data_IF_875191099348
#
_entry.id   IF_875191099348
#
_cell.length_a   1.000
_cell.length_b   1.000
_cell.length_c   1.000
_cell.angle_alpha   90.00
_cell.angle_beta   90.00
_cell.angle_gamma   90.00
#
_symmetry.space_group_name_H-M   'P 1'
#
loop_
_entity.id
_entity.type
_entity.pdbx_description
1 polymer ?
#
# COMPACT_ATOMS: atom_id res chain seq x y z
N UNK A 1 -4.29 6.96 -2.94
CA UNK A 1 -3.59 6.71 -2.44
C UNK A 1 -2.78 7.40 -2.25
N UNK A 2 -2.06 8.04 -1.39
CA UNK A 2 -0.29 9.04 -1.96
C UNK A 2 0.48 8.72 -3.33
N UNK A 3 0.33 7.30 -3.45
CA UNK A 3 0.81 7.13 -4.73
C UNK A 3 0.77 7.31 -5.59
N UNK A 4 0.04 7.89 -5.85
CA UNK A 4 -0.85 8.59 -6.80
C UNK A 4 -0.26 10.26 -7.62
N UNK A 5 0.69 10.78 -6.07
CA UNK A 5 1.90 11.70 -6.13
C UNK A 5 2.61 11.39 -7.18
N UNK A 6 3.28 10.37 -7.17
CA UNK A 6 4.39 9.89 -8.17
C UNK A 6 3.90 10.25 -9.67
N UNK A 7 2.62 9.87 -9.89
CA UNK A 7 2.12 10.49 -11.42
C UNK A 7 1.46 12.04 -11.54
N UNK A 8 0.86 12.33 -10.47
CA UNK A 8 -0.29 13.83 -10.96
C UNK A 8 0.47 14.79 -10.11
N UNK A 9 1.99 14.29 -9.22
CA UNK A 9 2.63 15.23 -8.73
C UNK A 9 2.27 16.10 -7.34
N UNK A 10 0.90 15.95 -7.44
CA UNK A 10 0.17 15.99 -5.99
C UNK A 10 -0.77 15.28 -5.40
N UNK A 11 -1.24 14.84 -4.55
CA UNK A 11 -2.18 14.40 -4.03
C UNK A 11 -3.19 14.66 -2.63
N UNK A 12 -4.30 14.66 -2.73
CA UNK A 12 -5.19 14.86 -1.26
C UNK A 12 -6.10 13.66 -1.02
N UNK A 13 -5.97 13.84 0.59
CA UNK A 13 -6.54 11.79 0.96
C UNK A 13 -7.32 12.95 2.73
N UNK A 14 -8.40 12.17 2.25
CA UNK A 14 -9.09 13.02 3.85
C UNK A 14 -8.45 14.15 4.49
N UNK A 15 -7.91 14.85 3.40
CA UNK A 15 -7.81 16.52 3.84
C UNK A 15 -6.10 16.73 4.08
N UNK A 16 -5.51 15.63 3.43
CA UNK A 16 -3.78 15.26 4.11
C UNK A 16 -3.45 15.54 2.23
N UNK A 17 -2.48 16.38 2.31
CA UNK A 17 -1.56 16.82 1.26
C UNK A 17 -0.62 16.53 1.06
N UNK A 18 -0.52 15.13 0.04
CA UNK A 18 1.23 15.05 -0.53
C UNK A 18 1.39 15.20 -1.34
N UNK A 19 2.89 15.94 -1.82
CA UNK A 19 3.39 16.56 -2.95
C UNK A 19 5.12 15.81 -3.49
N UNK A 20 4.68 15.84 -4.79
CA UNK A 20 6.27 15.31 -5.21
C UNK A 20 7.16 15.89 -5.38
N UNK A 21 8.15 15.41 -4.40
CA UNK A 21 9.74 16.32 -4.13
C UNK A 21 10.38 15.98 -5.71
N UNK A 22 11.36 16.51 -6.01
CA UNK A 22 12.41 16.26 -6.94
C UNK A 22 14.20 15.63 -6.07
N UNK A 23 14.02 16.14 -4.72
CA UNK A 23 14.82 15.52 -4.05
C UNK A 23 14.88 16.08 -2.64
N UNK A 24 15.09 14.64 -1.69
CA UNK A 24 15.18 14.34 -0.47
C UNK A 24 15.52 16.21 0.51
N UNK A 25 16.19 17.15 -0.23
CA UNK A 25 16.61 18.34 0.26
C UNK A 25 15.56 19.29 0.87
N UNK A 26 14.35 18.81 0.07
CA UNK A 26 12.99 19.31 -0.72
C UNK A 26 12.31 19.39 1.08
N UNK A 27 12.29 18.14 1.51
CA UNK A 27 11.77 17.28 2.33
C UNK A 27 10.76 18.45 4.20
N UNK A 28 12.34 19.10 4.49
CA UNK A 28 12.09 20.03 5.55
C UNK A 28 11.36 21.18 5.32
N UNK A 29 11.24 21.76 3.86
CA UNK A 29 10.29 22.77 3.24
C UNK A 29 8.59 22.58 3.43
N UNK A 30 8.79 21.12 2.60
CA UNK A 30 7.13 20.45 2.62
C UNK A 30 6.57 20.23 3.70
N UNK A 31 8.01 19.38 4.51
CA UNK A 31 6.51 19.04 6.11
C UNK A 31 6.55 20.50 6.78
N UNK A 32 7.06 21.70 6.42
CA UNK A 32 6.74 23.18 7.88
C UNK A 32 5.42 23.57 6.83
N UNK A 33 4.97 22.88 5.94
CA UNK A 33 3.80 23.29 4.98
C UNK A 33 3.06 22.45 5.39
N UNK A 34 2.64 21.42 6.32
CA UNK A 34 2.12 20.69 6.65
C UNK A 34 1.71 19.39 5.79
N UNK A 35 2.57 19.48 4.63
CA UNK A 35 2.10 18.40 2.94
C UNK A 35 3.45 17.44 3.24
N UNK A 36 2.79 16.06 3.43
CA UNK A 36 3.34 14.73 2.81
C UNK A 36 4.52 14.67 1.53
N UNK A 37 5.92 14.90 2.11
CA UNK A 37 6.73 14.81 0.79
C UNK A 37 6.83 13.27 0.26
N UNK A 38 6.74 13.28 -1.10
CA UNK A 38 6.89 12.42 -1.83
C UNK A 38 8.08 12.18 -2.69
N UNK A 39 9.01 10.88 -2.72
CA UNK A 39 10.13 11.12 -3.65
C UNK A 39 10.56 9.65 -3.54
N UNK A 40 10.40 9.21 -5.54
CA UNK A 40 10.89 8.35 -6.18
C UNK A 40 12.08 7.72 -5.82
N UNK A 41 12.43 6.69 -4.74
CA UNK A 41 13.87 6.41 -3.99
C UNK A 41 13.68 5.10 -4.23
N UNK A 42 13.78 3.99 -5.10
CA UNK A 42 13.48 2.94 -5.24
C UNK A 42 14.64 1.99 -4.90
N UNK A 43 16.16 2.78 -4.31
CA UNK A 43 17.05 2.17 -3.13
C UNK A 43 16.84 2.56 -1.96
N UNK A 44 15.83 3.70 -1.66
CA UNK A 44 15.94 3.76 -0.48
C UNK A 44 17.34 4.87 0.01
N UNK A 45 17.93 5.26 -1.12
CA UNK A 45 19.17 6.45 -0.56
C UNK A 45 19.29 7.38 0.50
N UNK A 46 17.66 7.70 0.33
CA UNK A 46 17.54 9.06 1.17
C UNK A 46 17.56 8.43 2.37
N UNK A 47 16.99 7.37 3.08
CA UNK A 47 17.29 7.26 4.36
C UNK A 47 18.24 7.73 5.05
N UNK A 48 19.78 7.65 4.43
CA UNK A 48 21.27 7.55 4.92
C UNK A 48 20.95 9.05 5.42
N UNK A 49 20.72 10.04 3.82
CA UNK A 49 21.14 11.36 4.39
C UNK A 49 19.60 12.16 5.28
N UNK A 50 18.93 12.04 5.17
CA UNK A 50 17.77 12.32 6.00
C UNK A 50 17.85 11.55 7.73
N UNK A 51 18.57 10.36 8.14
CA UNK A 51 18.64 9.74 9.20
C UNK A 51 17.43 9.85 9.97
N UNK A 52 16.33 9.38 9.33
CA UNK A 52 15.13 9.65 10.23
C UNK A 52 15.02 8.90 11.60
N UNK A 53 14.15 9.47 12.40
CA UNK A 53 14.15 9.06 14.20
C UNK A 53 13.32 7.90 13.69
N UNK A 54 12.68 7.37 13.24
CA UNK A 54 11.78 6.50 12.72
C UNK A 54 11.64 6.53 11.32
N UNK A 55 11.68 4.91 11.03
CA UNK A 55 12.04 3.71 9.74
C UNK A 55 10.60 3.05 9.68
N UNK A 56 9.59 3.45 8.66
CA UNK A 56 8.50 2.20 8.25
C UNK A 56 8.66 1.63 7.34
N UNK A 57 8.73 0.73 6.88
CA UNK A 57 8.30 -0.19 5.77
C UNK A 57 7.25 -0.71 5.82
N UNK A 58 6.53 0.09 4.75
CA UNK A 58 5.27 -0.26 4.66
C UNK A 58 5.21 -0.73 2.79
N UNK A 59 6.26 -1.18 2.13
CA UNK A 59 6.00 -2.02 0.99
C UNK A 59 5.58 -2.90 0.81
N UNK A 60 5.02 -3.63 2.67
CA UNK A 60 3.62 -5.25 2.26
C UNK A 60 4.57 -6.31 0.93
N UNK A 61 6.13 -6.30 0.76
CA UNK A 61 6.42 -7.11 -0.10
C UNK A 61 6.88 -8.86 -0.19
N UNK A 62 6.02 -9.08 1.04
CA UNK A 62 6.16 -10.24 1.56
C UNK A 62 7.77 -10.94 2.06
N UNK A 63 8.56 -10.37 1.95
CA UNK A 63 9.89 -10.74 2.02
C UNK A 63 10.99 -9.28 2.69
N UNK A 64 11.73 -9.22 2.98
CA UNK A 64 12.92 -8.20 3.71
C UNK A 64 13.70 -7.55 2.40
N UNK A 65 13.48 -6.61 2.31
CA UNK A 65 14.05 -6.11 0.55
C UNK A 65 15.32 -5.20 0.22
N UNK A 66 15.80 -5.49 1.79
CA UNK A 66 17.52 -4.64 1.94
C UNK A 66 16.77 -3.92 3.30
N UNK A 67 15.32 -3.17 4.49
CA UNK A 67 14.98 -3.06 5.44
C UNK A 67 16.46 -3.39 6.71
N UNK A 68 16.82 -2.75 7.49
CA UNK A 68 17.44 -2.86 8.35
C UNK A 68 17.50 -2.44 9.34
N UNK A 69 17.54 -2.98 10.86
CA UNK A 69 17.47 -2.27 12.34
C UNK A 69 17.94 -1.26 12.75
N UNK A 70 19.56 -1.16 12.16
CA UNK A 70 20.19 -0.32 12.26
C UNK A 70 20.06 1.21 11.16
N UNK A 71 18.96 1.61 10.47
CA UNK A 71 18.41 2.66 9.34
C UNK A 71 17.89 3.40 9.95
N UNK A 72 17.47 3.14 11.87
CA UNK A 72 17.69 4.42 12.34
C UNK A 72 17.09 3.90 13.51
N UNK A 73 16.79 5.12 14.92
CA UNK A 73 16.35 4.75 15.88
C UNK A 73 15.12 4.09 16.18
N UNK A 74 14.11 3.54 15.56
CA UNK A 74 13.53 2.41 15.74
C UNK A 74 13.09 2.38 14.11
N UNK A 75 13.11 1.16 13.78
CA UNK A 75 12.69 0.11 12.53
C UNK A 75 11.46 -0.66 12.80
N UNK A 76 10.20 -0.32 11.72
CA UNK A 76 9.21 -0.61 11.88
C UNK A 76 9.15 -2.00 10.60
N UNK A 77 8.41 -2.70 10.91
CA UNK A 77 8.56 -3.97 9.46
C UNK A 77 6.84 -4.21 9.52
N UNK A 78 6.09 -4.09 8.19
CA UNK A 78 4.61 -4.10 8.04
C UNK A 78 4.63 -5.63 7.35
N UNK A 79 4.21 -6.67 8.43
CA UNK A 79 4.07 -8.06 7.63
C UNK A 79 4.80 -8.87 7.63
N UNK A 80 4.59 -10.24 7.00
CA UNK A 80 5.59 -11.21 7.09
C UNK A 80 6.80 -10.69 6.19
N UNK A 81 7.98 -11.33 6.10
CA UNK A 81 9.45 -11.20 5.59
C UNK A 81 10.08 -10.04 6.66
N UNK A 82 9.65 -10.03 7.91
CA UNK A 82 10.34 -9.55 8.79
C UNK A 82 10.52 -9.80 10.51
N UNK A 83 11.82 -10.15 11.10
CA UNK A 83 11.72 -10.33 12.50
C UNK A 83 12.07 -9.97 13.04
N UNK A 84 11.32 -9.59 14.32
CA UNK A 84 11.17 -8.19 14.90
C UNK A 84 13.06 -8.41 15.98
N UNK A 85 13.55 -7.56 16.67
CA UNK A 85 15.24 -8.09 16.73
C UNK A 85 16.14 -8.20 16.11
N UNK A 86 16.04 -8.71 15.01
CA UNK A 86 16.90 -9.14 13.76
C UNK A 86 16.38 -8.04 12.56
N UNK A 87 15.71 -7.97 12.13
CA UNK A 87 15.63 -7.50 10.71
C UNK A 87 15.03 -5.50 11.04
N UNK A 88 14.17 -5.91 12.32
CA UNK A 88 13.37 -4.51 12.58
C UNK A 88 13.35 -4.08 14.05
N UNK A 89 13.29 -3.09 14.38
CA UNK A 89 12.73 -3.02 15.99
C UNK A 89 11.49 -3.88 16.21
N UNK A 90 10.08 -3.57 15.52
CA UNK A 90 9.28 -4.07 16.03
C UNK A 90 8.56 -4.40 14.85
N UNK A 91 7.47 -5.58 14.38
CA UNK A 91 6.71 -6.49 13.33
C UNK A 91 5.49 -5.85 13.64
N UNK A 92 4.35 -5.45 12.79
CA UNK A 92 3.19 -5.40 12.61
C UNK A 92 2.24 -6.47 11.91
N UNK A 93 1.33 -7.04 12.38
CA UNK A 93 0.12 -7.99 11.53
C UNK A 93 -0.13 -7.23 10.31
N UNK A 94 -0.26 -7.66 9.13
CA UNK A 94 -0.89 -7.50 8.40
C UNK A 94 -2.05 -8.22 7.29
N UNK A 95 -2.10 -9.20 8.25
CA UNK A 95 -3.01 -10.51 7.44
C UNK A 95 -4.29 -10.39 8.51
N UNK A 96 -5.33 -10.07 7.73
CA UNK A 96 -6.83 -9.58 8.45
C UNK A 96 -7.10 -10.72 8.87
N UNK A 97 -8.01 -9.98 10.26
CA UNK A 97 -8.27 -11.20 11.34
C UNK A 97 -8.16 -11.15 12.53
N UNK A 98 -8.27 -11.85 13.70
CA UNK A 98 -8.57 -11.31 14.96
C UNK A 98 -7.02 -10.57 15.46
N UNK A 99 -6.20 -10.85 14.70
CA UNK A 99 -4.76 -9.52 15.04
C UNK A 99 -4.20 -8.67 13.94
N UNK A 100 -5.15 -8.39 13.44
CA UNK A 100 -4.94 -7.55 12.23
C UNK A 100 -4.50 -6.35 13.25
N UNK A 101 -3.45 -5.27 12.44
CA UNK A 101 -2.41 -4.26 13.22
C UNK A 101 -1.69 -4.90 15.05
N UNK A 102 -1.69 -6.15 15.36
CA UNK A 102 -1.09 -6.71 16.12
C UNK A 102 0.57 -6.08 16.33
N UNK A 103 1.09 -5.44 17.38
CA UNK A 103 2.37 -5.16 17.66
C UNK A 103 2.99 -5.92 18.15
N UNK A 104 3.98 -6.65 17.53
CA UNK A 104 5.01 -7.81 18.04
C UNK A 104 6.63 -7.04 18.20
N UNK A 105 7.06 -7.14 19.43
CA UNK A 105 8.64 -6.65 19.98
C UNK A 105 9.16 -8.04 19.73
N UNK A 106 8.78 -9.18 19.57
CA UNK A 106 9.43 -10.17 19.73
C UNK A 106 8.89 -11.39 18.29
N UNK A 107 9.71 -11.84 17.50
CA UNK A 107 9.42 -12.69 16.90
C UNK A 107 8.51 -12.33 15.03
N UNK A 108 7.54 -12.72 14.48
CA UNK A 108 7.24 -12.38 13.03
C UNK A 108 5.84 -12.44 12.83
N UNK A 109 5.49 -11.58 11.81
CA UNK A 109 3.82 -11.58 11.45
C UNK A 109 3.44 -13.25 11.14
N UNK A 110 2.22 -13.18 10.60
CA UNK A 110 1.61 -14.21 10.40
C UNK A 110 2.50 -14.91 9.05
N UNK A 111 2.75 -15.72 8.22
CA UNK A 111 3.32 -16.05 6.83
C UNK A 111 2.46 -15.87 5.92
N UNK A 112 2.99 -15.59 4.58
CA UNK A 112 1.91 -15.61 3.83
C UNK A 112 1.92 -16.34 2.94
N UNK A 113 0.03 -16.43 3.18
CA UNK A 113 -0.36 -17.27 2.61
C UNK A 113 -0.59 -17.58 1.07
N UNK A 114 -0.40 -16.10 0.54
CA UNK A 114 -0.74 -16.53 -1.11
C UNK A 114 -2.40 -15.87 -1.26
N UNK A 115 -3.18 -15.68 -0.19
CA UNK A 115 -4.73 -16.09 -0.53
C UNK A 115 -5.29 -14.40 0.44
N UNK A 116 -5.70 -14.07 -0.81
CA UNK A 116 -6.38 -12.35 -0.56
C UNK A 116 -6.88 -12.55 0.80
N UNK A 117 -7.21 -11.52 1.64
CA UNK A 117 -8.18 -11.69 2.84
C UNK A 117 -9.35 -11.17 2.21
N UNK A 118 -10.64 -11.91 2.70
CA UNK A 118 -11.75 -11.54 2.66
C UNK A 118 -12.72 -10.38 2.57
N UNK A 119 -13.28 -9.92 1.24
CA UNK A 119 -13.84 -8.66 1.57
C UNK A 119 -15.79 -8.99 0.75
N UNK A 120 -16.21 -8.73 2.02
CA UNK A 120 -18.30 -9.42 1.20
C UNK A 120 -18.20 -10.46 0.67
N UNK A 121 -17.57 -11.77 1.79
CA UNK A 121 -17.33 -12.58 1.05
C UNK A 121 -16.76 -13.16 -0.22
N UNK A 122 -15.87 -12.40 -0.96
CA UNK A 122 -14.99 -12.85 -1.92
C UNK A 122 -13.56 -12.34 -1.94
N UNK A 123 -12.76 -13.04 -1.94
CA UNK A 123 -11.59 -13.54 -2.11
C UNK A 123 -10.69 -13.46 -3.28
N UNK A 124 -10.32 -14.27 -3.72
CA UNK A 124 -9.71 -14.23 -5.39
C UNK A 124 -10.30 -13.72 -6.44
N UNK A 125 -11.27 -13.85 -6.67
CA UNK A 125 -12.29 -13.36 -7.71
C UNK A 125 -12.92 -11.81 -7.60
N UNK A 126 -12.40 -11.10 -6.73
CA UNK A 126 -12.12 -9.91 -6.87
C UNK A 126 -11.26 -9.25 -6.81
N UNK A 127 -9.94 -9.80 -7.10
CA UNK A 127 -8.57 -9.21 -7.98
C UNK A 127 -8.15 -9.35 -9.13
N UNK A 128 -8.23 -8.11 -10.01
CA UNK A 128 -8.52 -8.13 -11.06
C UNK A 128 -6.79 -8.40 -11.91
N UNK A 129 -6.65 -9.34 -12.53
CA UNK A 129 -5.59 -10.00 -12.99
C UNK A 129 -5.32 -9.96 -14.32
N UNK A 130 -4.26 -9.51 -14.95
CA UNK A 130 -4.09 -8.86 -16.62
C UNK A 130 -3.33 -10.06 -17.10
N UNK A 131 -4.82 -10.18 -18.04
CA UNK A 131 -5.10 -11.48 -19.22
C UNK A 131 -3.66 -11.24 -20.20
N UNK A 132 -3.11 -10.13 -20.24
CA UNK A 132 -1.58 -10.61 -21.06
C UNK A 132 -0.53 -9.76 -20.35
N UNK A 133 0.91 -9.58 -21.14
CA UNK A 133 1.72 -8.70 -20.80
C UNK A 133 1.23 -7.32 -22.34
N UNK A 134 1.77 -6.02 -21.93
CA UNK A 134 1.13 -4.72 -22.15
C UNK A 134 1.16 -3.67 -21.20
N UNK A 135 0.83 -2.35 -22.00
CA UNK A 135 0.18 -0.94 -21.39
C UNK A 135 -1.49 -1.68 -20.93
N UNK A 136 -1.68 -1.14 -19.88
CA UNK A 136 -2.94 -0.83 -19.59
C UNK A 136 -3.92 0.18 -19.97
N UNK A 137 -4.92 -0.21 -20.71
CA UNK A 137 -5.75 1.09 -21.14
C UNK A 137 -7.52 1.01 -20.32
N UNK A 138 -7.27 1.40 -19.43
CA UNK A 138 -8.67 1.57 -17.86
C UNK A 138 -9.83 1.90 -19.50
N UNK A 139 -10.84 1.28 -19.17
CA UNK A 139 -12.44 1.67 -20.02
C UNK A 139 -13.47 2.55 -18.50
N UNK A 140 -13.06 1.47 -17.28
CA UNK A 140 -13.98 2.25 -16.56
C UNK A 140 -12.71 2.88 -15.41
N UNK A 141 -13.31 3.53 -14.67
CA UNK A 141 -12.25 4.52 -13.16
C UNK A 141 -12.82 3.84 -11.91
N UNK A 142 -11.94 3.57 -11.28
CA UNK A 142 -11.95 3.54 -9.62
C UNK A 142 -13.46 4.58 -9.27
N UNK A 143 -14.29 3.63 -8.09
CA UNK A 143 -16.16 4.19 -8.18
C UNK A 143 -16.94 3.84 -8.70
N UNK A 144 -16.68 3.57 -10.61
CA UNK A 144 -17.15 2.96 -11.30
C UNK A 144 -18.47 1.93 -10.75
N UNK A 145 -19.21 1.21 -10.57
CA UNK A 145 -20.26 0.41 -10.40
C UNK A 145 -19.96 -0.76 -11.98
N UNK A 146 -19.69 -2.11 -11.97
CA UNK A 146 -19.48 -2.96 -12.86
C UNK A 146 -20.15 -4.25 -12.56
N UNK A 147 -20.19 -4.94 -13.93
CA UNK A 147 -21.24 -6.21 -13.78
C UNK A 147 -20.29 -7.21 -14.09
N UNK A 148 -20.54 -8.63 -13.66
CA UNK A 148 -19.37 -9.57 -13.80
C UNK A 148 -19.91 -9.86 -15.62
N UNK A 149 -18.69 -10.06 -16.32
CA UNK A 149 -18.29 -10.27 -17.54
C UNK A 149 -18.14 -8.86 -18.52
N UNK A 150 -18.24 -7.81 -17.49
CA UNK A 150 -18.01 -6.68 -17.87
C UNK A 150 -16.56 -6.42 -18.25
N UNK A 151 -16.43 -5.59 -19.41
CA UNK A 151 -14.69 -5.05 -20.12
C UNK A 151 -14.20 -3.84 -19.02
N UNK A 152 -13.11 -4.08 -17.74
CA UNK A 152 -12.36 -2.84 -17.04
C UNK A 152 -11.64 -2.06 -18.47
N UNK A 153 -10.67 -3.15 -18.41
CA UNK A 153 -9.90 -2.39 -19.50
C UNK A 153 -9.56 -3.42 -20.64
N UNK A 154 -8.55 -3.07 -21.52
CA UNK A 154 -7.69 -3.41 -22.45
C UNK A 154 -6.28 -3.52 -22.10
N UNK A 155 -5.38 -5.01 -22.67
CA UNK A 155 -4.02 -4.91 -21.83
C UNK A 155 -3.65 -5.78 -23.10
N UNK A 156 -2.76 -4.93 -23.66
CA UNK A 156 -2.01 -5.28 -24.89
C UNK A 156 -3.31 -5.91 -26.26
N UNK A 157 -4.19 -5.25 -26.14
CA UNK A 157 -5.21 -6.01 -27.13
C UNK A 157 -6.21 -6.86 -26.33
N UNK A 158 -5.65 -7.42 -25.31
CA UNK A 158 -7.01 -8.27 -24.52
C UNK A 158 -7.90 -7.99 -23.48
N UNK A 159 -9.32 -8.15 -23.50
CA UNK A 159 -9.92 -7.81 -22.86
C UNK A 159 -9.66 -8.09 -21.23
N UNK A 160 -9.48 -7.47 -20.41
CA UNK A 160 -9.70 -7.38 -18.71
C UNK A 160 -10.68 -7.65 -18.49
N UNK A 161 -12.16 -8.21 -18.20
CA UNK A 161 -12.83 -8.64 -17.44
C UNK A 161 -13.23 -8.58 -16.08
N UNK A 162 -14.02 -8.36 -15.39
CA UNK A 162 -14.65 -8.64 -14.27
C UNK A 162 -15.08 -10.08 -13.74
N UNK A 163 -14.61 -10.69 -12.72
CA UNK A 163 -15.09 -11.80 -12.33
C UNK A 163 -16.20 -11.99 -11.57
N UNK A 164 -16.84 -10.60 -11.12
CA UNK A 164 -17.83 -10.66 -10.14
C UNK A 164 -18.27 -9.16 -10.68
N UNK A 165 -19.55 -8.38 -9.70
CA UNK A 165 -20.27 -7.30 -9.62
C UNK A 165 -19.77 -6.93 -8.83
N UNK A 166 -19.65 -5.71 -8.83
CA UNK A 166 -19.55 -4.76 -7.56
C UNK A 166 -18.73 -3.17 -7.88
N UNK A 167 -18.16 -2.65 -7.01
CA UNK A 167 -17.85 -1.05 -7.08
C UNK A 167 -15.53 -1.85 -7.58
N UNK A 168 -15.63 -1.09 -9.09
CA UNK A 168 -14.34 -1.00 -9.02
C UNK A 168 -13.57 -0.08 -7.80
N UNK A 169 -12.42 -0.65 -7.16
CA UNK A 169 -11.83 -0.32 -5.83
C UNK A 169 -10.90 0.31 -6.19
N UNK A 170 -10.19 -0.64 -6.97
CA UNK A 170 -8.37 -0.29 -7.10
C UNK A 170 -8.42 -0.48 -9.13
N UNK A 171 -7.38 0.46 -9.57
CA UNK A 171 -6.79 -0.15 -10.40
C UNK A 171 -5.44 0.54 -10.62
N UNK A 172 -4.51 -0.20 -11.09
CA UNK A 172 -3.01 0.21 -11.44
C UNK A 172 -3.18 2.00 -12.66
N UNK A 173 -2.37 2.36 -12.45
CA UNK A 173 -2.09 3.69 -12.69
C UNK A 173 -2.16 3.44 -14.89
N UNK A 174 -3.03 4.32 -15.09
CA UNK A 174 -3.24 4.33 -16.96
C UNK A 174 -1.78 4.39 -17.71
N UNK A 175 -1.63 3.51 -18.48
CA UNK A 175 -0.63 3.19 -19.72
C UNK A 175 0.80 2.78 -18.98
N UNK A 176 0.62 1.82 -17.63
CA UNK A 176 1.64 1.25 -16.52
C UNK A 176 1.66 -0.09 -17.50
N UNK A 177 2.80 -0.28 -17.89
CA UNK A 177 3.54 -1.34 -18.51
C UNK A 177 3.03 -2.79 -17.39
N UNK A 178 2.58 -3.50 -17.86
CA UNK A 178 1.96 -5.48 -16.72
C UNK A 178 2.33 -6.28 -17.37
N UNK A 179 2.85 -7.44 -16.59
CA UNK A 179 3.01 -8.55 -17.29
C UNK A 179 1.79 -9.30 -17.25
N UNK A 180 1.58 -10.91 -17.52
CA UNK A 180 0.53 -11.77 -17.31
C UNK A 180 -0.15 -12.08 -15.81
N UNK A 181 -0.63 -12.28 -14.93
CA UNK A 181 -1.40 -12.89 -14.03
C UNK A 181 -0.87 -11.63 -12.64
N UNK A 182 0.00 -10.67 -13.11
CA UNK A 182 -0.22 -9.50 -12.59
C UNK A 182 -1.57 -8.55 -11.66
N UNK A 183 -1.55 -8.25 -10.15
CA UNK A 183 -2.75 -7.84 -9.87
C UNK A 183 -2.44 -6.33 -10.25
N UNK A 184 -3.90 -5.94 -10.93
CA UNK A 184 -3.65 -4.48 -11.82
C UNK A 184 -4.94 -4.36 -10.95
N UNK A 185 -5.62 -4.58 -10.23
CA UNK A 185 -7.04 -3.63 -9.92
C UNK A 185 -7.39 -4.87 -8.55
N UNK A 186 -8.85 -4.27 -7.91
CA UNK A 186 -9.84 -4.87 -7.74
C UNK A 186 -11.19 -4.09 -7.21
N UNK A 187 -12.29 -5.07 -7.33
CA UNK A 187 -13.54 -5.00 -7.57
C UNK A 187 -13.97 -5.12 -5.77
N UNK A 188 -14.96 -3.89 -5.36
CA UNK A 188 -15.84 -4.24 -3.76
C UNK A 188 -16.80 -4.79 -3.88
N UNK A 189 -17.45 -6.24 -3.61
CA UNK A 189 -18.13 -7.00 -3.75
C UNK A 189 -19.92 -6.10 -3.32
N UNK A 190 -19.56 -5.40 -1.99
CA UNK A 190 -20.28 -4.44 -1.08
C UNK A 190 -20.93 -3.45 -1.64
N UNK A 191 -20.07 -2.71 -2.91
CA UNK A 191 -21.42 -1.87 -4.01
C UNK A 191 -21.43 -1.01 -3.60
N UNK A 192 -20.37 -0.32 -2.31
CA UNK A 192 -20.35 1.00 -1.51
C UNK A 192 -19.27 1.77 -2.44
N UNK A 193 -19.54 2.91 -3.27
CA UNK A 193 -18.72 3.68 -4.05
C UNK A 193 -17.88 4.57 -2.79
N UNK A 194 -18.10 4.97 -1.67
CA UNK A 194 -18.02 6.10 -0.59
C UNK A 194 -16.52 5.33 -0.42
N UNK A 195 -16.46 4.03 -0.41
CA UNK A 195 -15.39 3.39 0.07
C UNK A 195 -14.39 3.30 -0.31
N UNK A 196 -14.08 3.53 -1.42
CA UNK A 196 -13.21 3.77 -2.99
C UNK A 196 -11.90 5.28 -2.60
N UNK A 197 -12.70 6.37 -1.74
CA UNK A 197 -12.50 7.50 -1.58
C UNK A 197 -12.45 7.48 -0.08
N UNK A 198 -12.70 7.03 0.91
CA UNK A 198 -12.09 6.86 2.25
C UNK A 198 -10.75 6.04 2.88
N UNK A 199 -10.20 6.37 3.55
CA UNK A 199 -9.04 5.47 3.60
C UNK A 199 -9.77 3.94 4.73
N UNK A 200 -9.10 2.62 4.21
CA UNK A 200 -9.81 1.75 4.09
C UNK A 200 -9.38 0.87 5.64
N UNK A 201 -10.40 0.32 6.34
CA UNK A 201 -10.70 -0.51 7.73
C UNK A 201 -9.20 -0.84 8.19
N UNK A 202 -8.13 -1.89 6.82
CA UNK A 202 -6.92 -2.40 7.10
C UNK A 202 -5.62 -1.11 6.89
N UNK A 203 -5.96 -0.20 6.66
CA UNK A 203 -4.86 0.87 6.85
C UNK A 203 -5.13 2.20 7.95
N UNK A 204 -6.35 1.76 8.26
CA UNK A 204 -6.74 2.72 9.58
C UNK A 204 -5.89 1.70 10.91
N UNK A 205 -6.20 0.66 11.08
CA UNK A 205 -5.29 -0.52 11.98
C UNK A 205 -4.10 -0.82 11.93
N UNK A 206 -3.48 -0.51 10.49
CA UNK A 206 -1.92 -0.33 10.56
C UNK A 206 -1.41 0.85 10.80
N UNK A 207 -2.07 1.72 10.41
CA UNK A 207 -1.57 3.19 10.67
C UNK A 207 -1.40 3.70 12.02
N UNK A 208 -2.53 2.96 12.90
CA UNK A 208 -3.25 3.00 14.48
C UNK A 208 -1.70 2.41 14.69
N UNK A 209 -1.47 0.80 14.57
CA UNK A 209 -0.44 0.35 15.33
C UNK A 209 0.92 1.13 15.03
N UNK A 210 1.46 1.82 13.58
CA UNK A 210 2.77 2.22 13.66
C UNK A 210 2.56 3.12 14.48
N UNK A 211 1.56 4.04 14.86
CA UNK A 211 1.34 5.19 15.78
C UNK A 211 1.80 4.91 16.98
N UNK A 212 0.84 3.46 17.65
CA UNK A 212 1.27 2.77 19.13
C UNK A 212 2.51 2.54 19.09
N UNK A 213 3.42 1.80 18.52
CA UNK A 213 4.67 1.57 18.45
C UNK A 213 5.33 2.72 18.24
N UNK A 214 5.23 3.59 17.83
CA UNK A 214 6.40 4.80 18.01
C UNK A 214 5.74 5.66 19.53
N UNK A 215 4.84 5.55 19.85
CA UNK A 215 4.62 6.70 21.36
C UNK A 215 4.98 5.48 21.96
N UNK A 216 4.97 4.20 21.99
CA UNK A 216 5.59 3.29 23.39
C UNK A 216 6.68 3.44 22.93
N UNK A 217 7.59 3.39 22.07
CA UNK A 217 8.75 3.88 22.15
C UNK A 217 9.89 5.32 22.58
N UNK A 218 8.86 6.40 22.06
CA UNK A 218 9.63 7.70 22.66
C UNK A 218 9.06 7.70 24.27
N UNK A 219 7.68 7.25 24.96
CA UNK A 219 7.63 7.54 26.04
C UNK A 219 9.14 6.22 26.72
N UNK A 220 9.43 5.76 26.34
CA UNK A 220 10.42 4.48 27.22
C UNK A 220 11.99 5.56 27.10
N UNK A 221 11.90 6.99 26.69
CA UNK A 221 13.22 7.40 26.86
C UNK A 221 12.55 8.71 28.12
#
# INVERSE_FOLDING_TARGET
LFARTVYEGEAIIEGIEAVLISSWEETEKITKLNKVPVLVDPKGSCIKKLSPTVLVDAILAKRNLGTRINQAPLVIGLGPGFTAEEDVDVVIETKRGHNLGRVYYHGQAAPDTGVPGEVGGESKRRLLRAPAEGKIIPIHKIGDLVKTEEVIAEIGGVPLKAEISGVLRGLIYPQSWVTRGMKVGDIDPRGIREYCFTVSDKARSLGGAVLEAICANLNKK
#
